data_IF_578087151588
#
_entry.id   IF_578087151588
#
_cell.length_a   1.000
_cell.length_b   1.000
_cell.length_c   1.000
_cell.angle_alpha   90.00
_cell.angle_beta   90.00
_cell.angle_gamma   90.00
#
_symmetry.space_group_name_H-M   'P 1'
#
loop_
_entity.id
_entity.type
_entity.pdbx_description
1 polymer ?
#
# COMPACT_ATOMS: atom_id res chain seq x y z
N UNK A 1 15.68 0.80 9.43
CA UNK A 1 15.28 -0.45 10.44
C UNK A 1 16.43 -1.80 10.26
N UNK A 2 16.42 -2.84 10.92
CA UNK A 2 17.77 -3.55 11.31
C UNK A 2 16.89 -5.06 11.08
N UNK A 3 17.67 -6.04 10.86
CA UNK A 3 17.25 -7.64 10.50
C UNK A 3 18.26 -8.32 10.38
N UNK A 4 18.40 -9.95 11.17
CA UNK A 4 19.63 -10.53 11.03
C UNK A 4 18.98 -12.07 10.85
N UNK A 5 19.73 -12.68 10.32
CA UNK A 5 19.65 -14.05 9.58
C UNK A 5 20.90 -14.83 9.61
N UNK A 6 20.67 -15.88 10.49
CA UNK A 6 21.76 -17.07 10.33
C UNK A 6 21.64 -18.02 9.29
N UNK A 7 22.62 -18.60 8.17
CA UNK A 7 22.34 -19.29 7.68
C UNK A 7 24.12 -19.81 7.37
N UNK A 8 24.33 -21.08 8.40
CA UNK A 8 25.90 -21.42 8.73
C UNK A 8 26.55 -21.88 7.89
N UNK A 9 27.50 -21.45 7.58
CA UNK A 9 28.57 -20.50 8.37
C UNK A 9 28.42 -19.05 8.49
N UNK A 10 27.52 -18.46 7.79
CA UNK A 10 27.24 -16.87 7.23
C UNK A 10 26.05 -16.46 8.60
N UNK A 11 26.41 -15.17 8.26
CA UNK A 11 25.28 -14.37 8.96
C UNK A 11 24.74 -13.11 8.09
N UNK A 12 23.94 -13.09 7.64
CA UNK A 12 23.04 -11.75 6.99
C UNK A 12 22.82 -10.80 7.66
N UNK A 13 23.02 -10.07 7.49
CA UNK A 13 22.39 -8.36 8.27
C UNK A 13 21.67 -7.41 7.32
N UNK A 14 20.55 -7.15 7.11
CA UNK A 14 19.73 -5.89 6.07
C UNK A 14 20.23 -5.15 7.22
N UNK A 15 20.27 -3.77 6.86
CA UNK A 15 20.12 -2.26 6.94
C UNK A 15 19.00 -1.71 5.99
N UNK A 16 18.21 -1.03 6.60
CA UNK A 16 17.17 -0.28 5.56
C UNK A 16 16.90 1.28 6.28
N UNK A 17 17.57 2.53 5.04
CA UNK A 17 17.21 3.71 5.86
C UNK A 17 15.88 3.95 5.65
N UNK A 18 15.54 4.57 7.01
CA UNK A 18 13.69 5.16 7.20
C UNK A 18 12.96 3.84 8.21
N UNK A 19 12.05 3.71 8.10
CA UNK A 19 11.12 3.58 9.33
C UNK A 19 9.76 3.04 8.31
N UNK A 20 9.70 3.82 7.32
CA UNK A 20 8.07 4.12 6.27
C UNK A 20 8.41 4.74 5.42
N UNK A 21 7.86 4.21 3.98
CA UNK A 21 7.75 4.69 2.84
C UNK A 21 6.34 5.06 2.76
N UNK A 22 6.41 5.89 1.49
CA UNK A 22 4.88 6.27 0.70
C UNK A 22 5.29 5.34 -0.95
N UNK A 23 4.42 4.91 -1.21
CA UNK A 23 3.88 4.00 -2.84
C UNK A 23 4.86 5.70 -3.56
N UNK A 24 5.62 5.20 -4.45
CA UNK A 24 6.39 6.12 -4.96
C UNK A 24 7.42 6.58 -4.93
N UNK A 25 8.09 6.03 -3.60
CA UNK A 25 9.48 6.40 -2.97
C UNK A 25 10.55 5.38 -3.28
N UNK A 26 11.69 5.57 -3.07
CA UNK A 26 12.88 4.37 -3.22
C UNK A 26 13.14 4.06 -1.39
N UNK A 27 12.86 2.64 -1.51
CA UNK A 27 13.70 2.18 -0.54
C UNK A 27 14.85 1.35 -0.73
N UNK A 28 15.92 1.97 0.58
CA UNK A 28 16.96 1.59 0.05
C UNK A 28 17.95 1.14 1.44
N UNK A 29 19.42 0.63 1.45
CA UNK A 29 19.52 0.08 2.34
C UNK A 29 21.35 -0.35 2.24
N UNK A 30 21.56 -1.45 3.20
CA UNK A 30 23.04 -1.97 2.70
C UNK A 30 22.75 -3.40 3.46
N UNK A 31 23.29 -4.57 2.94
CA UNK A 31 23.22 -5.94 2.93
C UNK A 31 24.70 -6.19 3.51
N UNK A 32 24.78 -6.75 4.95
CA UNK A 32 26.54 -7.35 5.40
C UNK A 32 26.27 -8.84 5.06
N UNK A 33 27.02 -9.31 5.08
CA UNK A 33 27.38 -11.03 4.90
C UNK A 33 28.78 -10.82 5.46
N UNK A 34 28.60 -11.70 6.77
CA UNK A 34 29.75 -12.27 7.63
C UNK A 34 30.14 -13.80 7.72
N UNK A 35 31.48 -14.38 7.70
CA UNK A 35 31.78 -15.60 7.69
C UNK A 35 32.06 -15.41 9.14
N UNK A 36 31.08 -16.29 9.94
CA UNK A 36 31.51 -16.66 11.21
C UNK A 36 32.14 -18.14 11.79
N UNK A 37 32.68 -18.40 10.69
CA UNK A 37 33.67 -19.87 11.38
C UNK A 37 35.11 -19.64 10.85
N UNK A 38 35.96 -20.03 11.18
CA UNK A 38 37.81 -20.38 11.34
C UNK A 38 37.93 -20.64 9.82
N UNK A 39 37.10 -20.94 9.18
CA UNK A 39 37.54 -21.42 7.49
C UNK A 39 37.22 -20.01 6.80
N UNK A 40 38.04 -20.35 5.59
CA UNK A 40 37.31 -19.36 4.19
C UNK A 40 36.30 -20.15 3.54
N UNK A 41 35.29 -19.38 3.45
CA UNK A 41 33.63 -20.04 2.98
C UNK A 41 33.46 -19.27 1.81
N UNK A 42 32.80 -20.09 0.47
CA UNK A 42 32.29 -19.54 -0.58
C UNK A 42 30.92 -19.29 -0.58
N UNK A 43 30.79 -17.82 -0.98
CA UNK A 43 29.20 -16.96 -1.02
C UNK A 43 29.23 -17.49 -2.32
N UNK A 44 28.24 -18.65 -2.59
CA UNK A 44 27.89 -18.99 -3.97
C UNK A 44 26.49 -17.88 -4.54
N UNK A 45 25.38 -17.74 -3.66
CA UNK A 45 25.08 -16.67 -4.26
C UNK A 45 24.15 -15.90 -3.04
N UNK A 46 23.89 -14.81 -2.79
CA UNK A 46 23.35 -14.06 -1.76
C UNK A 46 22.33 -13.04 -2.61
N UNK A 47 21.33 -12.60 -1.96
CA UNK A 47 19.95 -12.38 -2.56
C UNK A 47 19.51 -11.52 -2.16
N UNK A 48 18.49 -10.41 -2.59
CA UNK A 48 17.62 -9.40 -1.86
C UNK A 48 16.23 -9.25 -2.69
N UNK A 49 15.06 -9.68 -1.59
CA UNK A 49 13.94 -9.82 -2.70
C UNK A 49 13.08 -8.97 -1.80
N UNK A 50 12.36 -8.16 -3.26
CA UNK A 50 11.50 -7.54 -2.70
C UNK A 50 9.93 -8.20 -3.19
N UNK A 51 9.27 -8.61 -1.78
CA UNK A 51 7.71 -9.56 -2.29
C UNK A 51 6.82 -9.05 -1.28
N UNK A 52 5.87 -9.18 -2.25
CA UNK A 52 4.25 -9.04 -0.98
C UNK A 52 4.30 -10.60 -0.79
N UNK A 53 3.69 -10.27 1.04
CA UNK A 53 3.27 -11.56 1.60
C UNK A 53 2.01 -11.12 2.05
N UNK A 54 0.85 -12.37 2.77
CA UNK A 54 -0.14 -12.10 3.26
C UNK A 54 0.21 -12.89 4.87
N UNK A 55 -0.15 -11.70 5.84
CA UNK A 55 -0.01 -12.19 7.09
C UNK A 55 -0.94 -13.21 7.53
N UNK A 56 -2.05 -13.75 6.71
CA UNK A 56 -2.76 -15.37 7.21
C UNK A 56 -1.66 -16.49 7.29
N UNK A 57 -1.30 -16.07 5.65
CA UNK A 57 -0.36 -17.19 5.62
C UNK A 57 0.94 -17.45 6.73
N UNK A 58 1.71 -16.39 7.19
CA UNK A 58 2.43 -16.35 8.43
C UNK A 58 2.35 -17.27 9.50
N UNK A 59 0.43 -16.84 9.95
CA UNK A 59 -0.07 -17.61 11.42
C UNK A 59 -0.54 -18.58 10.75
N UNK A 60 -1.03 -19.13 9.78
CA UNK A 60 -0.67 -20.60 9.52
C UNK A 60 0.18 -21.55 9.24
N UNK A 61 1.45 -21.02 8.93
CA UNK A 61 2.85 -21.73 8.83
C UNK A 61 2.31 -22.96 7.40
N UNK A 62 1.69 -22.30 6.77
CA UNK A 62 0.93 -22.80 5.52
C UNK A 62 2.68 -22.45 4.40
N UNK A 63 3.38 -22.49 4.51
CA UNK A 63 4.45 -21.85 3.55
C UNK A 63 3.92 -19.98 2.73
N UNK A 64 5.04 -19.36 2.91
CA UNK A 64 4.04 -18.17 2.63
C UNK A 64 4.51 -18.03 0.93
N UNK A 65 2.96 -17.43 0.26
CA UNK A 65 2.95 -17.44 -1.23
C UNK A 65 3.54 -16.30 -1.51
N UNK A 66 4.96 -15.84 -1.68
CA UNK A 66 5.29 -14.76 -1.61
C UNK A 66 5.10 -14.54 -3.72
N UNK A 67 4.26 -13.47 -3.52
CA UNK A 67 4.39 -12.13 -4.84
C UNK A 67 5.89 -11.58 -4.95
N UNK A 68 7.02 -12.01 -5.77
CA UNK A 68 8.31 -11.45 -6.19
C UNK A 68 7.56 -10.37 -7.05
N UNK A 69 8.21 -9.22 -6.65
CA UNK A 69 8.17 -7.83 -7.33
C UNK A 69 9.64 -8.07 -8.04
N UNK A 70 10.67 -7.71 -7.12
CA UNK A 70 11.79 -7.70 -7.77
C UNK A 70 13.10 -8.35 -6.84
N UNK A 71 14.21 -8.89 -7.51
CA UNK A 71 15.40 -9.26 -6.87
C UNK A 71 16.54 -8.60 -7.44
N UNK A 72 17.41 -8.47 -6.24
CA UNK A 72 18.66 -7.97 -6.63
C UNK A 72 19.79 -9.19 -6.45
N UNK A 73 20.75 -9.52 -6.71
CA UNK A 73 21.67 -10.78 -6.52
C UNK A 73 22.93 -9.29 -5.73
N UNK A 74 23.46 -9.97 -4.72
CA UNK A 74 24.45 -8.92 -3.67
C UNK A 74 25.44 -9.60 -3.85
N UNK A 75 25.83 -11.06 -3.78
CA UNK A 75 26.70 -11.24 -4.41
C UNK A 75 26.56 -12.60 -4.94
N UNK A 76 27.97 -13.33 -5.93
CA UNK A 76 27.70 -14.61 -6.32
C UNK A 76 29.42 -15.26 -6.67
N UNK A 77 29.82 -16.18 -5.88
CA UNK A 77 30.92 -17.13 -6.03
C UNK A 77 32.28 -15.48 -5.48
N UNK A 78 31.82 -15.68 -4.10
CA UNK A 78 32.63 -14.64 -3.49
C UNK A 78 33.56 -15.86 -2.62
N UNK A 79 35.01 -15.91 -2.37
CA UNK A 79 35.51 -16.22 -1.18
C UNK A 79 35.65 -15.15 0.01
N UNK A 80 34.63 -15.49 1.29
CA UNK A 80 34.92 -14.84 2.24
C UNK A 80 35.90 -15.17 3.66
N UNK A 81 37.05 -14.82 3.72
CA UNK A 81 37.89 -15.44 4.74
C UNK A 81 37.11 -15.62 5.96
N UNK A 82 37.83 -16.24 6.61
CA UNK A 82 37.39 -16.23 8.27
C UNK A 82 37.38 -15.30 9.04
N UNK A 83 36.20 -15.08 9.66
CA UNK A 83 35.85 -13.48 10.40
C UNK A 83 35.66 -12.16 9.38
N UNK A 84 35.57 -12.81 8.20
CA UNK A 84 35.30 -11.20 7.04
C UNK A 84 33.96 -10.63 6.65
N UNK A 85 33.80 -9.79 6.76
CA UNK A 85 32.52 -9.73 5.69
C UNK A 85 32.83 -8.34 4.66
N UNK A 86 31.64 -8.68 3.94
CA UNK A 86 30.93 -7.85 2.91
C UNK A 86 29.79 -7.33 2.71
N UNK A 87 30.06 -5.73 2.29
CA UNK A 87 28.43 -5.07 2.18
C UNK A 87 28.29 -4.82 1.20
N UNK A 88 27.32 -4.77 0.75
CA UNK A 88 26.23 -4.57 -0.82
C UNK A 88 25.31 -3.17 0.04
N UNK A 89 25.26 -2.21 -1.10
CA UNK A 89 24.24 -1.30 -1.15
C UNK A 89 23.56 -1.88 -2.04
N UNK A 90 22.05 -1.52 -1.79
CA UNK A 90 21.00 -1.48 -2.58
C UNK A 90 20.10 -0.89 -2.34
N UNK A 91 19.01 -1.15 -3.96
CA UNK A 91 17.80 0.16 -3.72
C UNK A 91 16.35 -0.62 -4.45
N UNK A 92 15.06 -0.11 -4.04
CA UNK A 92 14.14 -0.76 -4.91
C UNK A 92 13.47 0.46 -5.02
N UNK A 93 13.09 0.88 -6.15
CA UNK A 93 11.59 2.19 -6.96
C UNK A 93 10.23 1.29 -6.52
N UNK A 94 9.65 1.56 -5.50
CA UNK A 94 8.50 1.91 -4.99
C UNK A 94 6.92 1.84 -6.05
N UNK A 95 6.66 1.37 -7.03
CA UNK A 95 5.28 1.68 -7.72
C UNK A 95 4.61 2.27 -7.03
N UNK A 96 3.78 3.70 -7.71
CA UNK A 96 2.93 4.73 -7.30
C UNK A 96 1.67 3.95 -6.81
N UNK A 97 1.56 2.67 -7.46
CA UNK A 97 0.07 1.78 -6.79
C UNK A 97 0.79 0.04 -6.34
N UNK A 98 2.43 0.28 -5.36
CA UNK A 98 2.47 -1.22 -4.91
C UNK A 98 1.61 -1.46 -3.70
N UNK A 99 1.33 -2.45 -2.90
CA UNK A 99 1.12 -2.80 -1.62
C UNK A 99 0.70 -2.21 -1.02
N UNK A 100 0.39 -1.20 -0.47
CA UNK A 100 -0.02 -0.99 1.29
C UNK A 100 -0.03 -1.95 1.88
N UNK A 101 1.05 -1.11 3.23
CA UNK A 101 0.71 -2.09 3.90
C UNK A 101 -0.31 -2.00 4.67
N UNK A 102 -0.86 -3.18 5.25
CA UNK A 102 -2.31 -3.51 5.86
C UNK A 102 -2.55 -4.80 6.52
N UNK A 103 -3.92 -4.72 7.30
CA UNK A 103 -3.94 -5.73 8.08
C UNK A 103 -4.15 -7.19 7.44
N UNK A 104 -4.41 -7.56 6.13
CA UNK A 104 -4.16 -8.31 5.06
C UNK A 104 -3.03 -8.65 4.45
N UNK A 105 -1.67 -8.03 4.36
CA UNK A 105 -0.40 -8.10 4.04
C UNK A 105 0.17 -7.02 3.69
N UNK A 106 1.46 -6.88 3.03
CA UNK A 106 2.65 -6.06 3.14
C UNK A 106 4.06 -6.33 2.21
N UNK A 107 4.48 -5.58 2.07
CA UNK A 107 5.97 -5.69 0.99
C UNK A 107 6.86 -5.96 2.27
N UNK A 108 7.63 -7.16 2.04
CA UNK A 108 8.86 -7.67 3.17
C UNK A 108 10.19 -7.38 1.66
N UNK A 109 11.02 -7.41 2.37
CA UNK A 109 12.26 -7.38 2.15
C UNK A 109 12.69 -9.25 2.60
N UNK A 110 12.91 -9.87 1.86
CA UNK A 110 13.77 -11.07 1.72
C UNK A 110 14.89 -11.44 1.63
N UNK A 111 15.81 -11.38 2.76
CA UNK A 111 17.27 -11.65 1.95
C UNK A 111 17.97 -13.34 2.52
N UNK A 112 19.30 -13.23 1.96
CA UNK A 112 20.06 -14.50 2.37
C UNK A 112 20.74 -15.48 1.16
N UNK A 113 20.57 -16.26 1.39
CA UNK A 113 22.05 -17.32 0.06
C UNK A 113 20.70 -17.61 -0.80
N UNK A 114 21.00 -18.71 -1.78
CA UNK A 114 19.92 -18.67 -2.84
C UNK A 114 18.51 -19.52 -2.32
N UNK A 115 18.08 -19.89 -1.44
CA UNK A 115 16.76 -20.18 -0.53
C UNK A 115 16.41 -18.72 0.29
N UNK A 116 16.69 -17.91 0.27
CA UNK A 116 16.11 -16.34 0.66
C UNK A 116 14.36 -16.55 0.69
N UNK A 117 13.70 -16.85 -0.57
CA UNK A 117 12.69 -17.28 -0.49
C UNK A 117 11.68 -18.03 0.39
N UNK A 118 12.21 -18.80 1.24
CA UNK A 118 11.98 -20.45 1.38
C UNK A 118 12.46 -20.11 2.82
N UNK A 119 13.81 -19.71 3.03
CA UNK A 119 14.72 -20.28 4.56
C UNK A 119 14.86 -18.62 4.66
N UNK A 120 15.09 -17.78 4.17
CA UNK A 120 16.00 -16.42 4.30
C UNK A 120 15.26 -15.90 5.32
N UNK A 121 15.98 -14.39 5.85
CA UNK A 121 15.75 -13.28 6.71
C UNK A 121 14.38 -12.60 6.09
N UNK A 122 13.88 -12.12 7.13
CA UNK A 122 12.18 -11.37 6.71
C UNK A 122 12.70 -10.00 7.61
N UNK A 123 12.22 -8.74 7.00
CA UNK A 123 11.90 -7.75 7.43
C UNK A 123 10.87 -7.13 6.98
N UNK A 124 9.56 -6.64 7.71
CA UNK A 124 8.27 -5.96 6.75
C UNK A 124 8.27 -4.35 6.67
N UNK A 125 8.22 -4.08 5.63
CA UNK A 125 8.47 -3.06 5.76
C UNK A 125 6.76 -2.13 5.74
N UNK A 126 6.81 -0.98 6.11
CA UNK A 126 5.30 -0.06 6.45
C UNK A 126 5.71 0.38 5.29
N UNK A 127 4.66 0.32 4.13
CA UNK A 127 4.24 1.39 2.85
C UNK A 127 3.02 1.75 3.55
N UNK A 128 3.22 3.46 3.05
CA UNK A 128 1.71 4.26 3.05
C UNK A 128 1.48 4.55 1.86
N UNK A 129 0.19 4.94 1.67
CA UNK A 129 -0.60 5.21 0.68
C UNK A 129 0.29 6.30 -0.33
N UNK A 130 0.35 6.87 -1.54
CA UNK A 130 0.64 7.76 -1.88
C UNK A 130 0.43 8.98 -1.52
N UNK A 131 1.37 9.94 -1.74
CA UNK A 131 0.65 11.43 -0.43
C UNK A 131 -0.15 12.40 -1.07
N UNK A 132 -0.46 12.80 -2.57
CA UNK A 132 -0.98 12.71 -3.48
C UNK A 132 -2.41 11.78 -3.06
N UNK A 133 -3.18 10.76 -2.99
CA UNK A 133 -3.82 9.93 -2.18
C UNK A 133 -4.60 10.28 -1.28
N UNK A 134 -3.67 10.01 -0.15
CA UNK A 134 -3.42 11.03 1.45
C UNK A 134 -4.30 12.07 1.37
N UNK A 135 -3.61 12.96 0.81
CA UNK A 135 -4.57 14.54 0.94
C UNK A 135 -5.86 14.36 0.16
N UNK A 136 -5.97 13.75 -0.61
CA UNK A 136 -7.36 13.82 -1.53
C UNK A 136 -8.11 12.80 -0.21
N UNK A 137 -8.21 11.76 0.33
CA UNK A 137 -8.77 10.85 1.40
C UNK A 137 -8.69 12.30 2.65
N UNK A 138 -8.06 12.94 2.70
CA UNK A 138 -7.84 13.86 4.32
C UNK A 138 -8.96 15.17 3.66
N UNK A 139 -8.92 15.36 2.77
CA UNK A 139 -9.64 16.38 2.18
C UNK A 139 -11.80 15.90 2.52
N UNK A 140 -12.23 14.65 2.05
CA UNK A 140 -13.16 13.58 2.38
C UNK A 140 -12.95 14.22 4.31
N UNK A 141 -11.84 13.68 4.82
CA UNK A 141 -12.33 13.60 6.52
C UNK A 141 -12.18 14.94 6.90
N UNK A 142 -11.61 15.87 6.60
CA UNK A 142 -11.47 17.27 7.60
C UNK A 142 -12.39 18.37 6.90
N UNK A 143 -13.06 18.26 5.80
CA UNK A 143 -13.70 19.26 4.74
C UNK A 143 -14.96 18.65 4.47
N UNK A 144 -14.94 17.57 4.13
CA UNK A 144 -16.88 16.51 4.38
C UNK A 144 -17.24 15.94 5.46
N UNK A 145 -16.12 15.75 6.69
CA UNK A 145 -16.16 15.12 8.09
C UNK A 145 -16.44 13.44 8.17
N UNK A 146 -16.21 12.68 6.51
CA UNK A 146 -16.25 11.39 6.47
C UNK A 146 -15.38 11.02 7.44
N UNK A 147 -16.21 9.70 8.61
CA UNK A 147 -15.09 8.94 9.17
C UNK A 147 -14.41 7.45 8.08
N UNK A 148 -13.27 7.64 7.85
CA UNK A 148 -12.41 6.98 7.17
C UNK A 148 -12.57 5.47 8.15
N UNK A 149 -13.39 4.35 7.71
CA UNK A 149 -13.44 2.90 8.57
C UNK A 149 -12.38 2.17 8.70
N UNK A 150 -11.47 2.37 6.99
CA UNK A 150 -10.37 1.13 7.07
C UNK A 150 -10.07 1.74 5.19
N UNK A 151 -8.52 1.12 5.04
CA UNK A 151 -7.60 1.41 3.72
C UNK A 151 -7.56 -0.28 3.77
N UNK A 152 -7.65 -0.43 2.32
CA UNK A 152 -7.30 -1.77 1.96
C UNK A 152 -6.79 -1.61 0.33
N UNK A 153 -5.29 -2.40 0.03
CA UNK A 153 -5.34 -2.92 -1.39
C UNK A 153 -6.27 -4.06 -1.77
N UNK A 154 -6.72 -3.13 -2.99
CA UNK A 154 -7.41 -4.78 -4.13
C UNK A 154 -7.38 -4.78 -5.31
N UNK A 155 -6.39 -5.20 -6.29
CA UNK A 155 -6.53 -5.35 -7.40
C UNK A 155 -5.41 -4.36 -7.23
N UNK A 156 -5.16 -3.07 -8.06
CA UNK A 156 -4.48 -2.11 -8.68
C UNK A 156 -4.95 -0.83 -8.15
N UNK A 157 -6.26 -1.05 -7.19
CA UNK A 157 -7.06 0.02 -6.60
C UNK A 157 -7.14 -0.32 -5.12
N UNK A 158 -6.90 1.37 -4.31
CA UNK A 158 -6.27 1.38 -2.96
C UNK A 158 -8.16 1.91 -2.92
N UNK A 159 -8.87 0.39 -1.97
CA UNK A 159 -10.14 0.83 -1.69
C UNK A 159 -10.13 1.29 -0.16
N UNK A 160 -11.10 2.22 -0.23
CA UNK A 160 -11.41 3.16 1.28
C UNK A 160 -12.82 2.96 1.46
N UNK A 161 -13.43 2.60 2.61
CA UNK A 161 -14.55 2.72 3.10
C UNK A 161 -14.67 4.17 4.39
N UNK A 162 -15.53 4.93 3.43
CA UNK A 162 -15.55 5.89 4.18
C UNK A 162 -17.31 5.85 4.66
N UNK A 163 -17.82 6.68 5.73
CA UNK A 163 -18.96 6.78 6.71
C UNK A 163 -19.30 8.36 6.44
N UNK A 164 -20.67 8.55 5.95
CA UNK A 164 -20.87 10.01 6.01
C UNK A 164 -20.72 10.48 7.52
N UNK A 165 -21.00 11.80 7.89
CA UNK A 165 -21.14 12.58 8.69
C UNK A 165 -22.56 12.34 9.11
N UNK A 166 -22.95 12.35 10.21
CA UNK A 166 -24.74 12.42 10.68
C UNK A 166 -25.15 13.45 10.21
N UNK A 167 -25.89 13.71 9.37
CA UNK A 167 -26.29 15.20 8.58
C UNK A 167 -27.40 15.04 7.73
N UNK A 168 -28.56 16.02 7.54
CA UNK A 168 -29.09 16.56 6.68
C UNK A 168 -28.69 16.21 4.94
N UNK A 169 -27.52 16.46 4.49
CA UNK A 169 -27.08 16.70 3.36
C UNK A 169 -26.75 15.13 2.19
N UNK A 170 -26.41 13.69 3.61
CA UNK A 170 -26.49 12.36 2.95
C UNK A 170 -27.29 11.55 3.70
N UNK A 171 -28.90 11.92 3.86
CA UNK A 171 -29.98 11.06 4.66
C UNK A 171 -30.24 9.78 4.42
N UNK A 172 -29.93 9.20 3.30
CA UNK A 172 -30.24 7.95 2.49
C UNK A 172 -28.73 7.38 2.62
N UNK A 173 -27.43 7.71 2.72
CA UNK A 173 -26.15 7.35 2.57
C UNK A 173 -25.42 6.38 3.57
N UNK A 174 -25.42 4.91 3.70
CA UNK A 174 -25.18 4.42 4.74
C UNK A 174 -23.41 4.33 4.35
N UNK A 175 -22.94 4.62 3.24
CA UNK A 175 -20.94 4.54 2.94
C UNK A 175 -21.36 4.43 0.95
N UNK A 176 -19.79 5.35 1.95
CA UNK A 176 -19.08 4.99 -0.02
C UNK A 176 -17.96 4.43 -0.06
N UNK A 177 -17.51 3.49 -0.86
CA UNK A 177 -16.22 2.91 -1.18
C UNK A 177 -15.78 3.52 -2.21
N UNK A 178 -14.49 4.44 -2.07
CA UNK A 178 -13.54 4.58 -3.10
C UNK A 178 -12.57 3.98 -3.03
N UNK A 179 -12.78 4.08 -4.69
CA UNK A 179 -11.02 3.14 -5.00
C UNK A 179 -10.46 4.22 -6.17
N UNK A 180 -9.17 4.28 -5.29
CA UNK A 180 -8.27 5.52 -5.73
C UNK A 180 -6.73 4.33 -6.29
N UNK A 181 -6.30 5.27 -7.14
CA UNK A 181 -4.89 4.84 -8.07
C UNK A 181 -4.05 6.18 -8.24
N UNK A 182 -2.99 6.63 -8.35
CA UNK A 182 -2.66 7.20 -9.69
C UNK A 182 -1.72 6.16 -10.68
N UNK A 183 -2.56 6.50 -12.11
CA UNK A 183 -2.32 5.69 -13.09
C UNK A 183 -1.94 6.89 -14.10
N UNK A 184 -0.73 6.40 -15.30
CA UNK A 184 -0.47 7.06 -15.95
C UNK A 184 -0.08 8.72 -15.85
N UNK A 185 0.14 8.42 -14.84
CA UNK A 185 -0.12 10.11 -13.76
C UNK A 185 -1.49 10.97 -13.47
N UNK A 186 -2.65 10.20 -14.01
CA UNK A 186 -4.09 10.86 -13.37
C UNK A 186 -4.34 10.02 -12.36
N UNK A 187 -4.71 10.98 -11.22
CA UNK A 187 -5.40 10.24 -10.23
C UNK A 187 -6.63 10.00 -10.90
N UNK A 188 -6.97 8.60 -10.40
CA UNK A 188 -8.54 7.77 -10.73
C UNK A 188 -9.38 7.87 -9.68
N UNK A 189 -10.19 7.58 -9.47
CA UNK A 189 -11.42 7.88 -8.75
C UNK A 189 -12.68 7.45 -8.86
N UNK A 190 -13.00 6.06 -8.51
CA UNK A 190 -14.20 5.32 -8.67
C UNK A 190 -15.27 5.22 -7.35
N UNK A 191 -16.31 5.97 -7.59
CA UNK A 191 -16.75 5.56 -5.97
C UNK A 191 -18.19 4.83 -6.37
N UNK A 192 -18.32 4.17 -5.34
CA UNK A 192 -19.81 3.25 -5.23
C UNK A 192 -20.48 3.80 -3.81
N UNK A 193 -21.22 4.48 -4.40
CA UNK A 193 -22.50 4.94 -2.91
C UNK A 193 -23.60 4.08 -2.83
N UNK A 194 -23.29 3.37 -1.32
CA UNK A 194 -24.69 2.60 -1.14
C UNK A 194 -25.62 3.46 -0.24
N UNK A 195 -26.37 3.41 -0.36
CA UNK A 195 -27.65 4.01 -0.64
C UNK A 195 -28.79 2.84 0.18
N UNK A 196 -29.74 3.88 1.15
CA UNK A 196 -30.69 2.51 1.98
C UNK A 196 -32.04 3.69 2.09
N UNK A 197 -32.74 3.09 1.21
CA UNK A 197 -33.99 3.79 1.56
C UNK A 197 -35.41 3.49 2.00
N UNK A 198 -36.35 3.90 2.28
CA UNK A 198 -37.51 3.47 2.88
C UNK A 198 -38.57 4.01 1.67
N UNK A 199 -38.75 2.39 0.83
CA UNK A 199 -40.03 2.17 -0.40
C UNK A 199 -41.09 1.48 0.51
N UNK A 200 -42.47 1.70 -0.10
CA UNK A 200 -43.46 1.37 -0.09
C UNK A 200 -43.95 0.45 -1.18
N UNK A 201 -44.03 -0.81 -0.91
CA UNK A 201 -44.85 -2.07 -1.27
C UNK A 201 -46.00 -2.74 -1.03
N UNK A 202 -47.06 -2.39 -1.39
CA UNK A 202 -48.64 -2.57 -0.81
C UNK A 202 -48.54 -1.65 0.18
N UNK A 203 -49.35 -2.41 1.58
CA UNK A 203 -49.32 -2.03 2.71
C UNK A 203 -48.26 -1.71 3.85
N UNK A 204 -46.54 -2.32 3.30
CA UNK A 204 -45.71 -2.47 3.97
C UNK A 204 -44.63 -1.98 3.54
N UNK A 205 -43.93 -1.18 4.39
CA UNK A 205 -42.80 -0.06 4.30
C UNK A 205 -41.31 -1.29 4.74
N UNK A 206 -41.21 -1.12 3.11
CA UNK A 206 -39.73 -1.91 3.11
C UNK A 206 -38.38 -0.91 2.81
N UNK A 207 -37.27 -1.37 3.45
CA UNK A 207 -35.90 -0.56 3.20
C UNK A 207 -35.44 -1.59 2.02
N UNK A 208 -35.18 -0.05 1.19
CA UNK A 208 -34.76 -0.82 -0.81
C UNK A 208 -33.41 0.27 -0.50
N UNK A 209 -32.18 -1.32 -1.02
CA UNK A 209 -30.87 -1.01 -1.25
C UNK A 209 -30.53 -0.03 -2.64
N UNK A 210 -29.95 0.72 -2.71
CA UNK A 210 -29.66 1.18 -4.10
C UNK A 210 -28.05 1.24 -4.32
N UNK A 211 -27.32 1.05 -5.36
CA UNK A 211 -25.90 1.84 -5.64
C UNK A 211 -25.98 2.94 -6.67
N UNK A 212 -24.95 3.84 -6.20
CA UNK A 212 -25.07 4.79 -7.33
C UNK A 212 -23.39 5.12 -7.47
N UNK A 213 -23.22 5.15 -8.75
CA UNK A 213 -21.46 4.53 -9.26
C UNK A 213 -21.02 5.72 -10.04
N UNK A 214 -20.06 6.46 -9.48
CA UNK A 214 -18.87 7.58 -10.41
C UNK A 214 -17.43 7.24 -10.91
N UNK A 215 -17.38 7.55 -11.87
CA UNK A 215 -15.66 7.71 -12.26
C UNK A 215 -15.11 9.02 -12.67
N UNK A 216 -14.05 9.39 -11.59
CA UNK A 216 -13.37 10.64 -12.33
C UNK A 216 -12.23 10.20 -12.51
N UNK A 217 -11.77 11.23 -13.17
CA UNK A 217 -10.06 10.54 -13.84
C UNK A 217 -9.50 12.59 -13.61
N UNK A 218 -8.75 12.84 -12.50
CA UNK A 218 -7.57 14.04 -12.07
C UNK A 218 -6.47 14.22 -12.70
N UNK A 219 -6.35 14.97 -14.27
CA UNK A 219 -5.12 14.91 -14.67
C UNK A 219 -4.02 15.96 -13.75
N UNK A 220 -2.61 15.69 -13.48
CA UNK A 220 -1.59 16.33 -13.09
C UNK A 220 -1.39 17.70 -12.65
N UNK A 221 -2.02 18.16 -13.72
CA UNK A 221 -2.02 20.08 -13.75
C UNK A 221 -3.15 20.53 -13.18
N UNK A 222 -3.93 19.80 -12.63
CA UNK A 222 -5.54 20.12 -11.86
C UNK A 222 -5.43 20.11 -10.79
N UNK A 223 -4.51 18.56 -10.37
CA UNK A 223 -4.62 18.23 -8.97
C UNK A 223 -3.00 18.76 -8.31
N UNK A 224 -2.08 19.17 -9.02
CA UNK A 224 -0.88 19.41 -8.49
C UNK A 224 -0.61 21.22 -8.78
N UNK A 225 0.03 21.85 -7.69
CA UNK A 225 0.54 23.27 -7.94
C UNK A 225 1.34 23.37 -8.48
N UNK A 226 1.93 24.55 -8.83
CA UNK A 226 3.27 24.54 -9.14
C UNK A 226 4.40 23.85 -8.25
N UNK A 227 5.44 24.01 -8.13
CA UNK A 227 6.29 22.86 -7.48
C UNK A 227 5.86 21.68 -6.81
N UNK A 228 4.83 20.97 -7.27
CA UNK A 228 4.28 19.59 -6.57
C UNK A 228 3.26 19.74 -5.51
N UNK A 229 2.98 20.69 -5.13
CA UNK A 229 1.96 20.63 -3.91
C UNK A 229 0.89 19.70 -4.64
N UNK A 230 -0.03 19.12 -3.50
CA UNK A 230 -1.04 19.00 -3.92
C UNK A 230 -2.57 20.44 -4.00
N UNK A 231 -3.12 20.48 -4.71
CA UNK A 231 -4.48 21.15 -4.93
C UNK A 231 -5.36 21.07 -4.09
N UNK A 232 -5.53 21.30 -3.04
CA UNK A 232 -6.57 20.85 -2.14
C UNK A 232 -8.08 21.69 -2.59
N UNK A 233 -8.28 22.61 -2.93
CA UNK A 233 -9.26 23.15 -3.99
C UNK A 233 -10.00 22.07 -5.10
N UNK A 234 -9.26 21.84 -6.23
CA UNK A 234 -9.48 20.79 -6.83
C UNK A 234 -9.93 19.61 -6.35
N UNK A 235 -9.54 19.15 -5.43
CA UNK A 235 -10.22 17.77 -4.75
C UNK A 235 -11.60 17.72 -3.84
N UNK A 236 -11.78 19.33 -3.35
CA UNK A 236 -12.19 19.76 -2.67
C UNK A 236 -13.85 19.69 -3.86
N UNK A 237 -13.68 20.36 -5.09
CA UNK A 237 -14.31 20.60 -5.90
C UNK A 237 -14.92 19.35 -6.51
N UNK A 238 -13.57 18.12 -6.97
CA UNK A 238 -14.23 16.84 -7.82
C UNK A 238 -14.68 15.97 -6.45
N UNK A 239 -14.58 16.24 -5.48
CA UNK A 239 -15.15 15.37 -4.25
C UNK A 239 -16.41 15.80 -3.59
N UNK A 240 -16.69 17.53 -3.93
CA UNK A 240 -18.25 17.88 -4.10
C UNK A 240 -18.91 17.49 -5.16
N UNK A 241 -18.56 17.56 -6.11
CA UNK A 241 -18.81 16.70 -7.49
C UNK A 241 -19.61 15.69 -7.17
N UNK A 242 -18.49 14.40 -6.86
CA UNK A 242 -18.96 13.18 -6.26
C UNK A 242 -20.23 13.15 -5.78
N UNK A 243 -20.13 13.66 -4.59
CA UNK A 243 -21.23 13.56 -3.43
C UNK A 243 -22.64 13.87 -3.71
N UNK A 244 -22.24 15.15 -4.66
CA UNK A 244 -23.97 15.45 -5.59
C UNK A 244 -24.98 14.25 -5.54
N UNK A 245 -24.15 13.48 -6.57
CA UNK A 245 -25.15 12.25 -7.04
C UNK A 245 -25.59 11.76 -5.94
N UNK A 246 -24.89 11.98 -4.59
CA UNK A 246 -25.66 11.07 -3.45
C UNK A 246 -27.17 11.84 -2.42
N UNK A 247 -26.92 13.29 -3.08
CA UNK A 247 -27.77 14.36 -2.56
C UNK A 247 -28.90 14.05 -2.64
N UNK A 248 -29.84 14.41 -1.84
CA UNK A 248 -31.24 14.40 -2.10
C UNK A 248 -31.69 15.65 -3.37
N UNK A 249 -32.80 14.93 -4.58
CA UNK A 249 -32.53 16.12 -5.18
C UNK A 249 -33.81 17.15 -4.39
N UNK A 250 -33.50 18.44 -4.05
CA UNK A 250 -34.54 19.85 -4.18
C UNK A 250 -35.34 19.59 -4.96
N UNK A 251 -36.32 19.34 -4.75
CA UNK A 251 -37.67 19.49 -5.23
C UNK A 251 -37.90 20.80 -5.12
N UNK A 252 -38.07 22.14 -5.94
CA UNK A 252 -38.55 23.44 -5.66
C UNK A 252 -39.95 23.47 -5.51
#
# INVERSE_FOLDING_TARGET
MRSVYFQQPLEYQIEVEGESWNQGEVVKGQLRIRNMSSKTVTVKTSQIIIAHGLKKAFKEGTGVPWKVLEKQVAAQDIALQAGSELTFSWNFNLSTDCQITDKQGGLYLLFGGDEALTEGGRLNLQINLHPILQNYLQTFTTQFRFLEKYQKRKSEWTEVKLIPPDSREYPNMDFVLCFLRIHDEQLEAHYRFKMSGLGRTGEKMTVTKKNRELDQSIPPEKYLQPGGVPNRACFRENIDQALNIARPEVIF
#
